data_IF_267521930045
#
_entry.id   IF_267521930045
#
_cell.length_a   1.000
_cell.length_b   1.000
_cell.length_c   1.000
_cell.angle_alpha   90.00
_cell.angle_beta   90.00
_cell.angle_gamma   90.00
#
_symmetry.space_group_name_H-M   'P 1'
#
loop_
_entity.id
_entity.type
_entity.pdbx_description
1 polymer ?
#
# COMPACT_ATOMS: atom_id res chain seq x y z
N UNK A 1 -7.53 4.21 -23.50
CA UNK A 1 -6.65 4.85 -22.88
C UNK A 1 -7.10 3.93 -21.75
N UNK A 2 -5.74 4.28 -21.53
CA UNK A 2 -5.40 3.87 -20.32
C UNK A 2 -6.55 4.45 -18.85
N UNK A 3 -6.64 3.70 -18.07
CA UNK A 3 -8.07 3.80 -16.83
C UNK A 3 -6.81 4.28 -16.13
N UNK A 4 -5.81 5.38 -16.09
CA UNK A 4 -5.29 5.63 -14.57
C UNK A 4 -6.29 5.50 -13.42
N UNK A 5 -7.54 5.55 -13.24
CA UNK A 5 -8.17 5.64 -12.01
C UNK A 5 -8.25 3.84 -11.51
N UNK A 6 -7.92 2.85 -12.82
CA UNK A 6 -8.10 1.51 -12.17
C UNK A 6 -7.14 1.48 -11.63
N UNK A 7 -6.05 1.73 -11.47
CA UNK A 7 -4.62 1.78 -11.37
C UNK A 7 -4.02 2.36 -9.92
N UNK A 8 -4.86 3.15 -9.66
CA UNK A 8 -4.70 3.66 -8.15
C UNK A 8 -5.77 2.98 -7.08
N UNK A 9 -5.62 3.47 -5.81
CA UNK A 9 -6.80 3.17 -4.84
C UNK A 9 -6.00 4.07 -4.01
N UNK A 10 -6.59 4.13 -2.43
CA UNK A 10 -6.67 4.99 -1.39
C UNK A 10 -7.23 4.48 -0.77
N UNK A 11 -6.80 4.68 0.08
CA UNK A 11 -7.10 3.92 1.56
C UNK A 11 -6.41 3.96 2.43
N UNK A 12 -7.25 4.21 4.33
CA UNK A 12 -6.39 3.95 5.25
C UNK A 12 -6.13 3.26 5.96
N UNK A 13 -5.03 2.84 6.84
CA UNK A 13 -4.39 2.29 7.35
C UNK A 13 -3.29 2.40 8.25
N UNK A 14 -3.27 1.41 9.28
CA UNK A 14 -2.61 1.71 10.56
C UNK A 14 -0.96 0.95 10.27
N UNK A 15 0.05 1.85 10.47
CA UNK A 15 1.01 1.94 10.55
C UNK A 15 1.91 0.55 11.46
N UNK A 16 1.95 -0.27 11.06
CA UNK A 16 2.03 -1.40 12.21
C UNK A 16 3.67 -1.73 12.62
N UNK A 17 4.55 -1.90 11.54
CA UNK A 17 6.06 -1.54 12.08
C UNK A 17 6.75 -0.91 10.96
N UNK A 18 7.96 -1.04 10.95
CA UNK A 18 8.95 -0.26 10.00
C UNK A 18 10.01 -0.93 10.35
N UNK A 19 11.01 -1.50 9.50
CA UNK A 19 11.85 -2.59 9.67
C UNK A 19 12.98 -1.65 8.59
N UNK A 20 13.91 -2.04 9.25
CA UNK A 20 14.86 -1.41 8.25
C UNK A 20 16.17 -2.85 7.57
N UNK A 21 16.39 -2.69 6.66
CA UNK A 21 17.28 -4.27 6.05
C UNK A 21 19.08 -3.86 5.66
N UNK A 22 19.36 -5.05 5.69
CA UNK A 22 20.94 -4.84 5.79
C UNK A 22 21.21 -3.85 3.80
N UNK A 23 20.65 -4.07 3.06
CA UNK A 23 20.83 -3.19 1.76
C UNK A 23 20.27 -1.71 1.94
N UNK A 24 20.14 -1.29 3.12
CA UNK A 24 19.80 -0.27 3.09
C UNK A 24 18.46 0.26 2.86
N UNK A 25 17.56 -1.03 2.53
CA UNK A 25 15.94 -0.65 2.02
C UNK A 25 15.42 -1.04 3.47
N UNK A 26 14.05 -0.64 3.75
CA UNK A 26 13.20 -0.49 4.61
C UNK A 26 11.87 -1.68 4.33
N UNK A 27 11.16 -2.26 5.24
CA UNK A 27 10.28 -3.00 5.14
C UNK A 27 9.13 -2.13 6.11
N UNK A 28 8.01 -1.61 5.34
CA UNK A 28 6.97 -1.20 5.88
C UNK A 28 5.87 -1.81 6.32
N UNK A 29 5.27 -2.58 7.18
CA UNK A 29 3.74 -3.44 7.15
C UNK A 29 2.42 -2.08 7.84
N UNK A 30 1.57 -2.48 6.98
CA UNK A 30 0.56 -1.70 7.44
C UNK A 30 -0.91 -2.53 7.88
N UNK A 31 -1.55 -2.16 8.24
CA UNK A 31 -2.82 -2.93 9.15
C UNK A 31 -4.04 -2.34 8.36
N UNK A 32 -4.58 -3.05 7.01
CA UNK A 32 -5.78 -2.64 6.32
C UNK A 32 -7.00 -2.96 7.40
N UNK A 33 -7.56 -1.93 7.60
CA UNK A 33 -8.96 -2.05 7.86
C UNK A 33 -9.99 -2.83 7.31
N UNK A 34 -10.98 -3.69 7.73
CA UNK A 34 -11.81 -4.52 6.78
C UNK A 34 -12.33 -3.69 6.00
N UNK A 35 -12.89 -2.85 6.16
CA UNK A 35 -14.05 -1.62 4.99
C UNK A 35 -12.86 -2.02 3.85
N UNK A 36 -11.58 -1.78 4.06
CA UNK A 36 -10.75 -1.79 2.67
C UNK A 36 -9.97 -2.74 2.26
N UNK A 37 -10.12 -4.23 2.90
CA UNK A 37 -9.23 -5.10 2.76
C UNK A 37 -9.33 -5.97 1.44
N UNK A 38 -10.87 -5.70 1.02
CA UNK A 38 -10.99 -6.51 -0.54
C UNK A 38 -10.62 -5.76 -1.40
N UNK A 39 -10.60 -4.68 -1.44
CA UNK A 39 -10.13 -3.44 -2.52
C UNK A 39 -8.35 -3.89 -2.37
N UNK A 40 -7.73 -3.62 -1.46
CA UNK A 40 -6.69 -3.29 -1.48
C UNK A 40 -6.33 -4.81 -1.34
N UNK A 41 -6.62 -5.89 -0.95
CA UNK A 41 -5.76 -7.53 -1.77
C UNK A 41 -5.98 -7.55 -3.02
N UNK A 42 -7.44 -6.98 -3.45
CA UNK A 42 -7.42 -7.78 -5.08
C UNK A 42 -6.65 -6.61 -5.77
N UNK A 43 -5.97 -5.18 -5.43
CA UNK A 43 -4.96 -4.26 -6.65
C UNK A 43 -3.50 -4.70 -6.25
N UNK A 44 -3.49 -5.21 -4.53
CA UNK A 44 -2.19 -4.99 -4.97
C UNK A 44 -1.24 -6.42 -4.95
N UNK A 45 -2.50 -7.41 -5.05
CA UNK A 45 -1.89 -8.74 -5.38
C UNK A 45 -1.59 -8.95 -6.55
N UNK A 46 -2.52 -8.24 -7.35
CA UNK A 46 -1.57 -7.60 -9.09
C UNK A 46 -0.67 -7.10 -9.28
N UNK A 47 0.14 -6.34 -8.01
CA UNK A 47 1.23 -5.51 -8.16
C UNK A 47 2.02 -6.30 -7.53
N UNK A 48 2.17 -7.33 -7.03
CA UNK A 48 3.18 -7.86 -6.39
C UNK A 48 5.07 -7.71 -7.58
N UNK A 49 5.51 -6.96 -6.84
CA UNK A 49 6.85 -6.79 -7.75
C UNK A 49 7.08 -5.83 -8.16
N UNK A 50 5.83 -4.76 -8.80
CA UNK A 50 6.14 -3.78 -9.09
C UNK A 50 6.16 -2.48 -8.42
N UNK A 51 6.53 -1.66 -8.89
CA UNK A 51 7.10 -0.41 -8.22
C UNK A 51 5.78 0.35 -8.05
N UNK A 52 5.24 0.96 -7.17
CA UNK A 52 4.15 1.72 -6.62
C UNK A 52 5.04 2.98 -6.31
N UNK A 53 3.87 3.72 -6.29
CA UNK A 53 4.31 5.50 -5.90
C UNK A 53 3.37 5.60 -4.59
N UNK A 54 3.43 5.92 -3.23
CA UNK A 54 3.26 5.87 -2.06
C UNK A 54 3.01 7.24 -1.44
N UNK A 55 1.53 7.62 -0.97
CA UNK A 55 1.51 9.21 -0.59
C UNK A 55 0.66 8.86 0.70
N UNK A 56 1.55 9.36 1.60
CA UNK A 56 0.85 8.92 2.86
C UNK A 56 0.47 10.49 3.70
N UNK A 57 -1.14 10.01 4.36
CA UNK A 57 -1.23 11.80 5.30
C UNK A 57 -1.43 10.61 6.33
N UNK A 58 -1.29 11.91 7.72
CA UNK A 58 -1.77 11.41 8.91
C UNK A 58 -2.94 11.73 8.76
N UNK A 59 -3.52 10.64 9.52
CA UNK A 59 -4.93 10.86 10.10
C UNK A 59 -5.20 11.42 11.68
N UNK A 60 -5.93 11.72 11.76
CA UNK A 60 -6.04 12.28 13.50
C UNK A 60 -7.61 12.49 13.71
#
# INVERSE_FOLDING_TARGET
MTDKEQIAIEFTAEVRSLKTMADLSANLTLNVPEPFKAAVMERFSKWQGLMVRVVAVLEE
#
